data_IF_618610013809
#
_entry.id   IF_618610013809
#
_cell.length_a   1.000
_cell.length_b   1.000
_cell.length_c   1.000
_cell.angle_alpha   90.00
_cell.angle_beta   90.00
_cell.angle_gamma   90.00
#
_symmetry.space_group_name_H-M   'P 1'
#
loop_
_entity.id
_entity.type
_entity.pdbx_description
1 polymer ?
#
# COMPACT_ATOMS: atom_id res chain seq x y z
N UNK A 1 -32.31 12.59 -8.16
CA UNK A 1 -31.42 12.18 -9.27
C UNK A 1 -30.66 11.37 -8.12
N UNK A 2 -30.61 10.13 -8.56
CA UNK A 2 -29.55 9.19 -7.90
C UNK A 2 -27.89 8.86 -8.51
N UNK A 3 -27.21 9.96 -8.17
CA UNK A 3 -26.17 10.56 -8.20
C UNK A 3 -25.18 10.41 -7.41
N UNK A 4 -23.84 9.81 -7.35
CA UNK A 4 -23.01 9.79 -6.59
C UNK A 4 -21.12 10.74 -7.45
N UNK A 5 -20.23 11.27 -6.50
CA UNK A 5 -19.05 11.38 -6.92
C UNK A 5 -18.14 10.34 -6.82
N UNK A 6 -17.54 10.31 -7.89
CA UNK A 6 -16.38 9.88 -7.98
C UNK A 6 -15.03 10.41 -9.10
N UNK A 7 -13.66 9.74 -8.40
CA UNK A 7 -12.43 10.75 -8.91
C UNK A 7 -12.06 9.76 -10.22
N UNK A 8 -12.00 10.99 -11.24
CA UNK A 8 -11.46 9.86 -12.49
C UNK A 8 -10.27 11.26 -12.80
N UNK A 9 -9.40 10.23 -13.65
CA UNK A 9 -8.35 11.09 -14.02
C UNK A 9 -8.86 11.60 -15.86
N UNK A 10 -8.94 12.33 -16.28
CA UNK A 10 -9.63 13.03 -17.53
C UNK A 10 -7.93 12.85 -18.24
N UNK A 11 -8.35 13.54 -19.60
CA UNK A 11 -7.59 13.27 -21.03
C UNK A 11 -6.43 14.57 -20.53
N UNK A 12 -5.44 14.60 -20.90
CA UNK A 12 -4.34 15.54 -20.45
C UNK A 12 -3.30 15.36 -18.85
N UNK A 13 -2.35 15.62 -18.78
CA UNK A 13 -1.22 15.80 -17.53
C UNK A 13 -1.91 16.09 -16.48
N UNK A 14 -2.30 15.94 -15.51
CA UNK A 14 -2.42 16.29 -13.84
C UNK A 14 -4.24 16.82 -14.53
N UNK A 15 -4.82 16.33 -15.02
CA UNK A 15 -6.45 16.43 -15.22
C UNK A 15 -7.23 15.50 -14.32
N UNK A 16 -7.49 15.44 -13.41
CA UNK A 16 -7.77 14.78 -12.43
C UNK A 16 -9.23 15.64 -11.98
N UNK A 17 -10.42 15.37 -11.66
CA UNK A 17 -11.61 16.12 -11.48
C UNK A 17 -12.32 14.57 -10.37
N UNK A 18 -13.21 15.49 -9.53
CA UNK A 18 -14.62 14.89 -8.83
C UNK A 18 -15.51 14.91 -10.32
N UNK A 19 -16.17 14.25 -11.09
CA UNK A 19 -17.28 13.82 -11.48
C UNK A 19 -18.79 13.21 -11.11
N UNK A 20 -19.51 13.80 -11.44
CA UNK A 20 -21.24 13.43 -11.05
C UNK A 20 -21.45 12.38 -11.61
N UNK A 21 -22.05 10.47 -11.02
CA UNK A 21 -21.79 9.61 -11.84
C UNK A 21 -23.77 9.22 -11.52
N UNK A 22 -23.80 7.89 -12.27
CA UNK A 22 -24.58 7.38 -11.62
C UNK A 22 -24.53 6.50 -10.37
N UNK A 23 -25.15 6.48 -9.53
CA UNK A 23 -25.22 5.49 -8.18
C UNK A 23 -25.72 4.36 -8.73
N UNK A 24 -24.60 3.45 -8.49
CA UNK A 24 -25.03 2.06 -8.84
C UNK A 24 -26.15 1.49 -7.97
N UNK A 25 -26.39 -0.08 -8.43
CA UNK A 25 -27.63 -0.82 -7.37
C UNK A 25 -26.88 -1.98 -7.33
N UNK A 26 -27.28 -2.48 -6.20
CA UNK A 26 -26.32 -4.29 -6.19
C UNK A 26 -26.97 -5.20 -6.57
N UNK A 27 -26.05 -5.65 -7.95
CA UNK A 27 -26.95 -7.18 -8.60
C UNK A 27 -26.76 -8.10 -7.60
N UNK A 28 -27.16 -9.17 -8.08
CA UNK A 28 -26.74 -10.68 -7.57
C UNK A 28 -25.56 -11.14 -7.06
N UNK A 29 -24.97 -11.34 -5.80
CA UNK A 29 -23.74 -11.77 -5.04
C UNK A 29 -23.48 -10.32 -4.86
N UNK A 30 -23.90 -8.91 -5.20
CA UNK A 30 -23.03 -7.78 -4.94
C UNK A 30 -23.85 -6.97 -4.10
N UNK A 31 -22.64 -5.82 -2.97
CA UNK A 31 -23.03 -5.19 -1.93
C UNK A 31 -22.91 -3.59 -2.14
N UNK A 32 -23.67 -3.33 -1.96
CA UNK A 32 -23.64 -1.42 -2.00
C UNK A 32 -22.43 -0.96 -0.95
N UNK A 33 -21.24 -0.98 -1.03
CA UNK A 33 -20.61 0.26 -0.14
C UNK A 33 -20.66 1.57 -0.33
N UNK A 34 -21.21 2.15 1.35
CA UNK A 34 -20.79 3.67 1.13
C UNK A 34 -19.72 3.80 1.61
N UNK A 35 -18.56 4.34 0.86
CA UNK A 35 -17.19 4.67 1.27
C UNK A 35 -17.03 5.83 2.40
N UNK A 36 -16.11 5.76 3.66
CA UNK A 36 -15.89 6.63 4.58
C UNK A 36 -14.52 7.04 4.76
N UNK A 37 -13.53 6.36 3.92
CA UNK A 37 -11.98 6.79 3.49
C UNK A 37 -11.75 5.69 2.10
N UNK A 38 -10.53 6.31 1.66
CA UNK A 38 -9.83 5.47 0.32
C UNK A 38 -8.43 5.93 0.69
N UNK A 39 -8.00 4.78 -0.10
CA UNK A 39 -6.05 5.50 0.29
C UNK A 39 -5.74 6.11 -1.00
N UNK A 40 -4.90 6.93 -1.56
CA UNK A 40 -4.36 7.35 -2.52
C UNK A 40 -2.92 7.09 -2.38
N UNK A 41 -2.43 6.20 -3.30
CA UNK A 41 -1.02 5.48 -3.94
C UNK A 41 -0.01 6.57 -4.51
N UNK A 42 1.05 6.83 -3.73
CA UNK A 42 1.21 7.82 -4.57
C UNK A 42 2.45 7.10 -5.95
N UNK A 43 2.62 5.84 -5.58
CA UNK A 43 3.47 5.08 -6.79
C UNK A 43 2.58 4.65 -8.12
N UNK A 44 1.40 3.87 -7.54
CA UNK A 44 0.84 3.77 -8.71
C UNK A 44 -0.83 4.76 -9.41
N UNK A 45 -0.72 5.78 -8.56
CA UNK A 45 -2.08 6.89 -8.88
C UNK A 45 -1.04 8.12 -9.40
N UNK A 46 -0.51 8.73 -8.40
CA UNK A 46 -0.33 9.90 -8.15
C UNK A 46 1.33 9.85 -9.16
N UNK A 47 2.60 9.02 -9.29
CA UNK A 47 3.59 9.22 -10.17
C UNK A 47 3.22 8.64 -11.81
N UNK A 48 2.60 7.49 -11.69
CA UNK A 48 1.98 6.70 -12.84
C UNK A 48 0.37 7.90 -14.04
N UNK A 49 -0.32 8.39 -13.26
CA UNK A 49 -1.30 8.86 -13.55
C UNK A 49 -1.42 10.23 -13.70
N UNK A 50 -0.17 10.98 -12.23
CA UNK A 50 -1.34 12.32 -12.56
C UNK A 50 0.20 12.93 -12.96
N UNK A 51 1.79 13.03 -12.17
CA UNK A 51 2.73 13.11 -12.53
C UNK A 51 3.67 13.32 -14.10
N UNK A 52 3.30 11.76 -14.83
CA UNK A 52 4.24 11.52 -16.03
C UNK A 52 3.06 12.38 -17.12
N UNK A 53 3.95 12.86 -17.64
CA UNK A 53 3.47 13.07 -19.22
C UNK A 53 3.08 12.71 -20.09
N UNK A 54 4.03 11.57 -20.07
CA UNK A 54 3.14 10.68 -21.30
C UNK A 54 1.88 10.00 -20.61
N UNK A 55 1.15 10.39 -21.35
CA UNK A 55 -0.40 10.73 -21.43
C UNK A 55 -0.80 9.33 -20.47
N UNK A 56 -1.02 9.31 -19.42
CA UNK A 56 -2.38 7.89 -18.94
C UNK A 56 -3.44 7.95 -19.16
N UNK A 57 -4.37 7.01 -20.20
CA UNK A 57 -5.72 7.46 -20.73
C UNK A 57 -6.63 7.46 -19.48
N UNK A 58 -7.42 8.06 -19.94
CA UNK A 58 -8.70 8.63 -18.85
C UNK A 58 -8.72 7.28 -18.08
N UNK A 59 -9.15 7.39 -16.59
CA UNK A 59 -9.22 6.13 -15.87
C UNK A 59 -9.57 6.56 -14.56
N UNK A 60 -10.66 5.41 -14.24
CA UNK A 60 -11.21 5.80 -12.72
C UNK A 60 -10.04 5.18 -11.71
N UNK A 61 -9.66 6.40 -11.01
CA UNK A 61 -8.76 6.50 -9.88
C UNK A 61 -9.66 5.81 -8.44
N UNK A 62 -8.30 4.98 -8.01
CA UNK A 62 -8.56 4.42 -6.76
C UNK A 62 -8.98 2.73 -6.52
N UNK A 63 -8.24 1.98 -5.82
CA UNK A 63 -8.35 0.73 -5.77
C UNK A 63 -8.24 -0.10 -4.30
N UNK A 64 -8.07 0.92 -3.03
CA UNK A 64 -8.21 0.74 -1.72
C UNK A 64 -9.40 1.58 -1.04
N UNK A 65 -10.05 1.18 -0.59
CA UNK A 65 -11.26 1.88 0.66
C UNK A 65 -11.91 0.86 1.27
N UNK A 66 -12.68 1.29 2.51
CA UNK A 66 -12.86 1.42 3.51
C UNK A 66 -14.64 1.96 4.04
N UNK A 67 -15.22 1.02 4.07
CA UNK A 67 -16.88 1.64 4.77
C UNK A 67 -17.66 0.78 5.22
N UNK A 68 -18.92 1.04 4.73
CA UNK A 68 -20.43 0.45 5.14
C UNK A 68 -21.05 -0.04 4.47
N UNK A 69 -21.45 -1.42 4.37
CA UNK A 69 -22.80 -1.72 2.92
C UNK A 69 -24.14 -1.47 3.27
N UNK A 70 -24.40 -0.59 2.39
CA UNK A 70 -25.81 0.22 2.64
C UNK A 70 -26.81 -0.55 2.00
N UNK A 71 -26.63 -1.34 0.85
CA UNK A 71 -27.46 -2.32 0.50
C UNK A 71 -26.94 -3.98 0.05
N UNK A 72 -27.79 -4.72 0.26
CA UNK A 72 -27.35 -6.30 -0.14
C UNK A 72 -28.13 -6.25 -1.34
N UNK A 73 -27.42 -7.10 -2.41
CA UNK A 73 -28.00 -7.83 -3.80
C UNK A 73 -28.74 -9.10 -3.15
N UNK A 74 -30.06 -9.72 -4.42
CA UNK A 74 -30.07 -11.15 -4.33
C UNK A 74 -28.49 -11.97 -4.36
N UNK A 75 -28.59 -13.51 -3.82
CA UNK A 75 -28.09 -13.94 -3.79
C UNK A 75 -26.98 -14.19 -2.42
N UNK A 76 -26.80 -12.65 -2.03
CA UNK A 76 -25.33 -12.67 -0.98
C UNK A 76 -25.86 -13.18 0.04
N UNK A 77 -25.11 -13.89 0.82
CA UNK A 77 -25.07 -14.83 2.06
C UNK A 77 -24.31 -14.57 3.23
N UNK A 78 -22.90 -14.03 3.04
CA UNK A 78 -22.27 -13.83 4.09
C UNK A 78 -21.78 -12.55 4.55
N UNK A 79 -22.44 -11.64 4.28
CA UNK A 79 -22.66 -9.91 4.59
C UNK A 79 -23.96 -8.95 5.06
N UNK A 80 -24.25 -8.25 5.36
CA UNK A 80 -25.64 -7.77 6.31
C UNK A 80 -25.12 -5.79 5.70
N UNK A 81 -26.23 -5.30 5.79
CA UNK A 81 -26.27 -3.77 5.46
C UNK A 81 -26.05 -3.60 7.00
N UNK A 82 -25.28 -2.22 7.01
CA UNK A 82 -24.54 -1.90 8.45
C UNK A 82 -23.10 -2.87 8.59
N UNK A 83 -22.52 -3.56 7.84
CA UNK A 83 -21.26 -4.40 7.96
C UNK A 83 -20.60 -3.40 7.63
N UNK A 84 -19.33 -3.38 8.56
CA UNK A 84 -17.90 -2.44 8.39
C UNK A 84 -17.27 -3.32 7.26
N UNK A 85 -16.58 -2.58 6.20
CA UNK A 85 -15.68 -3.50 5.36
C UNK A 85 -14.70 -2.55 4.69
N UNK A 86 -13.11 -3.13 4.43
CA UNK A 86 -12.80 -3.03 3.54
C UNK A 86 -13.12 -3.92 1.88
N UNK A 87 -12.66 -2.47 1.04
CA UNK A 87 -13.49 -3.16 -0.46
C UNK A 87 -12.08 -2.26 -1.43
N UNK A 88 -11.87 -3.33 -2.38
CA UNK A 88 -11.00 -2.82 -3.56
C UNK A 88 -11.84 -1.80 -4.24
N UNK A 89 -11.89 -1.15 -4.77
CA UNK A 89 -12.44 0.01 -5.53
C UNK A 89 -11.95 1.70 -5.73
N UNK A 90 -12.32 2.30 -6.45
CA UNK A 90 -12.63 3.27 -7.11
C UNK A 90 -12.55 4.28 -5.87
N UNK A 91 -11.83 5.94 -6.20
CA UNK A 91 -12.31 6.66 -5.12
C UNK A 91 -13.68 7.43 -5.27
N UNK A 92 -14.71 7.35 -4.69
CA UNK A 92 -15.80 7.04 -5.03
C UNK A 92 -17.12 6.90 -3.66
N UNK A 93 -18.03 7.92 -3.96
CA UNK A 93 -18.62 8.22 -2.36
C UNK A 93 -19.46 6.45 -2.43
N UNK A 94 -19.73 5.73 -3.42
CA UNK A 94 -20.17 4.22 -3.54
C UNK A 94 -19.34 3.14 -4.47
N UNK A 95 -19.33 1.94 -3.78
CA UNK A 95 -18.62 1.02 -4.62
C UNK A 95 -19.28 -0.09 -4.78
N UNK A 96 -19.81 -1.03 -5.75
CA UNK A 96 -19.92 -2.19 -5.59
C UNK A 96 -18.91 -3.54 -5.27
N UNK A 97 -19.20 -3.96 -4.42
CA UNK A 97 -18.15 -5.20 -4.31
C UNK A 97 -19.56 -6.58 -4.24
N UNK A 98 -18.10 -7.40 -4.60
CA UNK A 98 -18.69 -9.52 -4.93
C UNK A 98 -18.43 -9.72 -4.17
N UNK A 99 -19.11 -10.45 -3.62
CA UNK A 99 -19.22 -11.44 -2.05
C UNK A 99 -17.79 -12.34 -2.85
N UNK A 100 -18.18 -13.26 -3.54
CA UNK A 100 -17.46 -13.77 -3.61
C UNK A 100 -15.91 -13.99 -4.86
N UNK A 101 -15.72 -12.50 -4.34
CA UNK A 101 -14.69 -12.42 -5.05
C UNK A 101 -14.76 -11.70 -6.41
N UNK A 102 -14.39 -10.71 -7.00
CA UNK A 102 -14.50 -10.37 -8.77
C UNK A 102 -13.44 -8.87 -8.54
N UNK A 103 -14.21 -8.45 -9.65
CA UNK A 103 -13.25 -6.86 -9.50
C UNK A 103 -13.07 -6.41 -8.28
N UNK A 104 -13.97 -5.96 -7.42
CA UNK A 104 -13.85 -5.74 -6.21
C UNK A 104 -14.79 -6.54 -4.99
N UNK A 105 -13.08 -6.89 -4.73
CA UNK A 105 -13.29 -7.75 -3.56
C UNK A 105 -13.54 -6.97 -2.00
N UNK A 106 -14.47 -7.39 -1.49
CA UNK A 106 -14.55 -7.39 0.16
C UNK A 106 -14.27 -8.08 1.48
N UNK A 107 -14.04 -7.32 2.56
CA UNK A 107 -13.29 -7.83 3.44
C UNK A 107 -14.04 -7.45 4.43
N UNK A 108 -14.89 -7.96 5.69
CA UNK A 108 -15.43 -7.62 7.07
C UNK A 108 -14.27 -7.29 7.96
N UNK A 109 -14.12 -5.98 8.38
CA UNK A 109 -13.52 -5.44 9.52
C UNK A 109 -14.10 -6.02 10.92
N UNK A 110 -12.60 -5.87 11.88
CA UNK A 110 -13.21 -5.93 13.04
C UNK A 110 -13.68 -5.10 13.54
N UNK A 111 -14.57 -4.75 14.55
CA UNK A 111 -15.22 -3.67 15.11
C UNK A 111 -14.49 -2.57 16.13
N UNK A 112 -12.83 -3.07 16.28
CA UNK A 112 -11.90 -2.18 16.97
C UNK A 112 -11.17 -1.46 15.66
N UNK A 113 -11.20 -1.56 14.48
CA UNK A 113 -10.02 -1.67 13.79
C UNK A 113 -11.22 -0.18 12.96
N UNK A 114 -10.31 0.85 12.87
CA UNK A 114 -11.10 2.31 12.23
C UNK A 114 -10.93 2.41 10.85
N UNK A 115 -11.49 3.42 9.70
CA UNK A 115 -11.74 3.19 8.66
C UNK A 115 -10.05 3.66 7.67
N UNK A 116 -9.31 4.58 8.27
CA UNK A 116 -8.32 5.42 8.16
C UNK A 116 -7.21 3.88 7.87
N UNK A 117 -6.80 3.18 9.09
CA UNK A 117 -6.12 1.68 9.30
C UNK A 117 -6.88 1.02 8.10
N UNK A 118 -8.07 0.49 8.29
CA UNK A 118 -8.57 -0.71 7.35
C UNK A 118 -8.22 -0.06 5.54
N UNK A 119 -7.92 1.31 5.19
CA UNK A 119 -7.48 1.54 4.03
C UNK A 119 -6.13 1.20 3.86
N UNK A 120 -5.21 0.36 4.20
CA UNK A 120 -3.88 0.02 4.19
C UNK A 120 -4.25 -1.52 4.21
N UNK A 121 -5.64 -2.46 4.30
CA UNK A 121 -5.30 -3.76 4.36
C UNK A 121 -4.98 -4.56 3.15
N UNK A 122 -5.32 -3.82 1.63
CA UNK A 122 -4.75 -4.61 0.33
C UNK A 122 -3.39 -4.25 0.61
N UNK A 123 -2.94 -3.48 0.73
CA UNK A 123 -1.04 -3.32 0.75
C UNK A 123 -0.54 -4.00 1.63
N UNK A 124 -1.18 -3.87 2.97
CA UNK A 124 -0.49 -5.26 4.18
C UNK A 124 -1.08 -6.54 3.61
N UNK A 125 -1.66 -6.87 2.66
CA UNK A 125 -1.57 -8.18 2.19
C UNK A 125 -0.99 -8.51 1.15
N UNK A 126 -0.77 -7.77 0.40
CA UNK A 126 0.17 -8.28 -1.00
C UNK A 126 1.47 -7.74 -0.30
N UNK A 127 1.81 -7.31 0.79
CA UNK A 127 3.42 -7.56 1.38
C UNK A 127 3.59 -8.36 2.24
N UNK A 128 2.67 -8.96 3.04
CA UNK A 128 2.44 -10.00 3.18
C UNK A 128 2.93 -11.30 2.19
N UNK A 129 2.35 -11.39 1.29
CA UNK A 129 2.24 -12.62 0.12
C UNK A 129 3.64 -12.60 -0.11
N UNK A 130 4.44 -10.78 -0.73
CA UNK A 130 5.90 -11.11 -1.00
C UNK A 130 6.65 -11.25 0.17
N UNK A 131 6.35 -11.03 1.11
CA UNK A 131 7.56 -11.37 2.32
C UNK A 131 7.34 -13.14 2.53
N UNK A 132 6.53 -14.00 2.08
CA UNK A 132 6.38 -15.33 1.87
C UNK A 132 7.61 -16.00 0.88
N UNK A 133 7.76 -14.72 -0.03
CA UNK A 133 8.70 -15.68 -0.87
C UNK A 133 9.98 -15.28 -0.73
N UNK A 134 10.11 -14.38 0.47
CA UNK A 134 11.06 -14.04 1.14
C UNK A 134 11.67 -14.53 2.05
N UNK A 135 11.99 -15.56 2.72
CA UNK A 135 12.29 -16.22 3.63
C UNK A 135 13.43 -14.88 4.76
N UNK A 136 13.32 -14.99 6.03
CA UNK A 136 14.44 -14.29 6.89
C UNK A 136 14.33 -14.95 8.25
N UNK A 137 15.14 -15.66 8.30
CA UNK A 137 15.28 -16.57 9.82
C UNK A 137 15.64 -15.64 11.40
N UNK A 138 14.94 -15.97 12.60
CA UNK A 138 15.61 -15.26 13.34
C UNK A 138 17.32 -15.48 13.57
N UNK A 139 17.49 -14.26 13.99
CA UNK A 139 19.17 -13.55 13.98
C UNK A 139 19.95 -13.25 12.52
N UNK A 140 19.40 -13.19 11.82
CA UNK A 140 19.46 -12.78 10.55
C UNK A 140 18.67 -10.93 10.30
N UNK A 141 19.74 -10.49 9.62
CA UNK A 141 19.90 -9.21 9.41
C UNK A 141 18.89 -8.90 7.50
N UNK A 142 17.92 -7.92 8.08
CA UNK A 142 17.01 -7.35 6.81
C UNK A 142 17.41 -6.00 6.54
N UNK A 143 17.27 -5.04 5.26
CA UNK A 143 17.57 -3.64 4.80
C UNK A 143 16.34 -3.93 4.01
N UNK A 144 15.48 -2.67 4.44
CA UNK A 144 14.44 -2.07 3.63
C UNK A 144 14.50 -0.73 3.00
N UNK A 145 14.79 -0.98 1.72
CA UNK A 145 15.34 0.76 1.60
C UNK A 145 13.91 1.24 0.33
N UNK A 146 13.82 2.52 1.15
CA UNK A 146 12.59 3.38 0.77
C UNK A 146 11.12 3.16 1.70
N UNK A 147 11.20 4.59 2.67
CA UNK A 147 10.20 4.04 3.73
C UNK A 147 8.96 5.24 3.19
N UNK A 148 8.59 4.27 2.13
CA UNK A 148 7.21 5.28 2.06
C UNK A 148 6.14 4.45 2.03
N UNK A 149 4.90 4.31 1.79
CA UNK A 149 3.89 3.11 2.53
C UNK A 149 4.56 1.96 2.22
N UNK A 150 4.40 1.39 1.46
CA UNK A 150 5.37 -0.14 0.88
C UNK A 150 6.58 -0.45 1.54
N UNK A 151 7.31 0.40 1.57
CA UNK A 151 8.56 0.09 2.66
C UNK A 151 7.92 0.06 4.14
N UNK A 152 7.22 0.94 4.58
CA UNK A 152 7.03 0.66 6.14
C UNK A 152 6.48 -0.48 6.28
N UNK A 153 5.57 -0.61 5.21
CA UNK A 153 4.35 -2.04 5.77
C UNK A 153 5.67 -3.31 5.64
N UNK A 154 6.74 -3.54 4.30
CA UNK A 154 7.40 -4.43 4.11
C UNK A 154 8.56 -4.55 5.62
N UNK A 155 9.02 -3.82 6.29
CA UNK A 155 9.74 -3.26 7.66
C UNK A 155 8.89 -3.80 8.72
N UNK A 156 7.60 -3.39 8.85
CA UNK A 156 6.84 -4.36 10.03
C UNK A 156 6.61 -5.66 10.00
N UNK A 157 5.90 -5.88 8.64
CA UNK A 157 5.64 -7.77 8.16
C UNK A 157 7.37 -8.75 8.71
N UNK A 158 8.18 -8.13 8.01
CA UNK A 158 9.68 -8.20 8.35
C UNK A 158 9.70 -8.48 10.08
N UNK A 159 9.23 -7.13 10.43
CA UNK A 159 9.93 -6.86 11.95
C UNK A 159 9.00 -8.27 12.82
N UNK A 160 7.72 -8.43 12.45
CA UNK A 160 6.76 -9.69 13.14
C UNK A 160 7.30 -11.19 12.72
N UNK A 161 8.26 -11.10 12.11
CA UNK A 161 9.26 -12.90 11.98
C UNK A 161 10.47 -12.55 12.78
N UNK A 162 10.52 -11.85 13.72
CA UNK A 162 11.51 -11.81 14.67
C UNK A 162 13.02 -12.12 14.59
N UNK A 163 13.55 -11.39 13.00
CA UNK A 163 14.63 -11.43 12.55
C UNK A 163 15.65 -10.55 13.78
N UNK A 164 16.93 -11.37 13.23
CA UNK A 164 17.94 -10.35 14.66
C UNK A 164 18.31 -9.03 14.40
N UNK A 165 17.88 -8.31 13.38
CA UNK A 165 17.93 -6.84 13.21
C UNK A 165 17.31 -6.66 11.51
N UNK A 166 16.25 -5.31 12.06
CA UNK A 166 15.73 -4.50 10.96
C UNK A 166 16.43 -3.45 10.78
N UNK A 167 16.89 -3.27 9.34
CA UNK A 167 17.62 -2.07 9.31
C UNK A 167 16.99 -1.27 8.00
N UNK A 168 16.25 0.20 8.32
CA UNK A 168 15.79 0.78 7.11
C UNK A 168 16.14 2.27 6.44
N UNK A 169 16.11 1.98 5.09
CA UNK A 169 17.16 3.16 4.12
C UNK A 169 15.91 4.09 3.82
N UNK A 170 15.89 5.46 4.11
CA UNK A 170 14.96 6.63 3.44
C UNK A 170 15.98 8.26 3.47
N UNK A 171 15.36 8.55 2.33
CA UNK A 171 16.30 10.00 2.09
C UNK A 171 15.29 10.92 3.24
N UNK A 172 14.11 11.02 3.15
CA UNK A 172 13.34 11.96 3.93
C UNK A 172 13.47 11.85 5.23
N UNK A 173 13.58 12.63 6.15
CA UNK A 173 13.79 12.69 7.58
C UNK A 173 12.31 12.79 8.21
N UNK A 174 11.19 13.16 7.82
CA UNK A 174 9.89 12.87 8.09
C UNK A 174 9.46 10.72 8.34
N UNK A 175 9.81 10.40 7.08
CA UNK A 175 10.06 8.57 7.01
C UNK A 175 10.92 7.74 7.98
N UNK A 176 12.43 8.92 8.08
CA UNK A 176 13.29 8.02 8.91
C UNK A 176 12.58 8.35 10.61
N UNK A 177 11.69 9.23 10.94
CA UNK A 177 11.02 9.31 11.87
C UNK A 177 10.05 8.00 12.59
N UNK A 178 9.42 8.14 11.60
CA UNK A 178 8.38 7.16 11.43
C UNK A 178 8.67 5.83 11.65
N UNK A 179 9.46 5.55 10.40
CA UNK A 179 10.71 4.45 10.78
C UNK A 179 10.93 3.77 12.10
N UNK A 180 11.43 4.88 12.75
CA UNK A 180 11.85 4.55 14.06
C UNK A 180 10.69 4.38 15.12
N UNK A 181 9.52 5.11 15.06
CA UNK A 181 8.09 4.59 15.70
C UNK A 181 7.61 3.50 15.53
N UNK A 182 7.83 2.88 14.64
CA UNK A 182 7.34 1.29 14.07
C UNK A 182 8.31 0.48 14.18
N UNK A 183 9.28 0.77 15.15
CA UNK A 183 10.31 -0.08 15.81
C UNK A 183 11.54 -0.53 14.87
N UNK A 184 11.73 -0.27 13.94
CA UNK A 184 13.29 -0.61 13.19
C UNK A 184 14.27 -0.03 14.07
N UNK A 185 15.43 -1.09 14.08
CA UNK A 185 16.07 -1.46 14.67
C UNK A 185 16.85 -0.32 14.70
N UNK A 186 17.46 -0.17 13.27
CA UNK A 186 18.07 0.79 12.59
C UNK A 186 17.95 1.86 11.74
N UNK A 187 17.75 3.67 11.55
CA UNK A 187 17.50 4.06 10.41
C UNK A 187 19.03 4.82 9.85
N UNK A 188 18.98 4.47 8.72
CA UNK A 188 19.38 5.70 7.89
C UNK A 188 18.88 6.23 7.23
N UNK A 189 19.43 7.31 6.71
CA UNK A 189 19.47 8.76 6.18
C UNK A 189 20.23 8.67 5.25
N UNK A 190 19.57 8.22 4.27
CA UNK A 190 20.83 8.09 2.70
C UNK A 190 21.36 9.50 2.38
N UNK A 191 20.52 10.09 2.37
CA UNK A 191 20.91 11.76 2.30
C UNK A 191 22.52 12.77 3.14
N UNK A 192 22.45 11.91 4.04
CA UNK A 192 23.66 12.16 5.36
C UNK A 192 25.04 11.20 5.67
N UNK A 193 24.76 10.02 5.05
CA UNK A 193 25.73 8.91 5.01
C UNK A 193 25.48 8.03 3.77
N UNK A 194 26.84 7.25 3.77
CA UNK A 194 26.53 6.28 2.50
C UNK A 194 26.10 4.85 3.26
N UNK A 195 24.67 4.65 2.71
CA UNK A 195 24.02 3.69 3.47
C UNK A 195 24.48 2.35 3.12
N UNK A 196 25.57 2.04 2.30
CA UNK A 196 25.96 1.08 1.89
C UNK A 196 27.14 0.85 2.56
N UNK A 197 27.66 1.66 3.07
CA UNK A 197 28.90 1.46 4.00
C UNK A 197 28.45 0.95 5.28
N UNK A 198 27.53 2.10 5.95
CA UNK A 198 26.80 1.99 7.18
C UNK A 198 26.20 0.38 7.38
N UNK A 199 25.90 -0.13 5.95
CA UNK A 199 24.73 -1.52 6.36
C UNK A 199 25.99 -2.32 6.15
N UNK A 200 26.95 -2.55 5.52
CA UNK A 200 28.32 -3.38 6.22
C UNK A 200 29.03 -3.38 7.24
N UNK A 201 28.95 -2.04 7.52
CA UNK A 201 29.61 -1.98 9.05
C UNK A 201 28.46 -2.30 10.27
N UNK A 202 27.56 -2.09 10.44
CA UNK A 202 26.37 -2.86 11.03
C UNK A 202 26.81 -4.78 11.05
N UNK A 203 27.10 -4.81 9.93
CA UNK A 203 27.04 -6.29 9.32
C UNK A 203 28.09 -6.74 9.44
N UNK A 204 29.36 -6.12 10.16
CA UNK A 204 30.73 -6.79 10.40
C UNK A 204 31.74 -6.85 9.23
N UNK A 205 30.61 -6.19 7.85
CA UNK A 205 31.79 -6.47 6.55
C UNK A 205 30.95 -7.17 5.62
N UNK A 206 29.91 -8.35 6.34
CA UNK A 206 29.65 -9.49 5.37
C UNK A 206 28.15 -9.07 4.48
N UNK A 207 27.24 -8.37 4.87
CA UNK A 207 25.94 -7.74 4.57
C UNK A 207 24.70 -7.92 5.10
N UNK A 208 23.77 -8.03 4.40
CA UNK A 208 22.39 -8.16 4.79
C UNK A 208 22.07 -9.45 4.45
N UNK A 209 21.26 -10.42 5.54
CA UNK A 209 20.42 -12.16 4.33
C UNK A 209 19.49 -11.22 3.51
N UNK A 210 18.60 -10.42 3.98
CA UNK A 210 17.70 -10.11 3.35
C UNK A 210 17.76 -8.36 2.83
N UNK A 211 17.63 -7.88 1.56
CA UNK A 211 17.22 -6.57 0.92
C UNK A 211 16.21 -6.34 0.09
N UNK A 212 15.41 -5.75 0.79
CA UNK A 212 14.07 -5.37 -0.23
C UNK A 212 13.91 -3.52 -0.66
N UNK A 213 14.05 -4.13 -1.49
CA UNK A 213 14.06 -2.50 -2.63
C UNK A 213 12.53 -1.79 -2.79
N UNK A 214 12.28 -0.74 -2.17
CA UNK A 214 10.65 -0.03 -2.35
C UNK A 214 11.23 1.63 -2.53
N UNK A 215 11.91 2.07 -3.45
CA UNK A 215 12.41 3.67 -3.54
C UNK A 215 11.70 3.29 -5.55
N UNK A 216 10.61 4.19 -5.17
CA UNK A 216 9.90 4.23 -7.05
C UNK A 216 10.06 5.61 -7.14
N UNK A 217 10.30 5.80 -8.54
CA UNK A 217 10.71 6.98 -9.33
C UNK A 217 12.13 6.84 -10.24
N UNK A 218 12.22 7.72 -10.22
CA UNK A 218 14.27 8.19 -10.75
C UNK A 218 15.02 7.80 -10.33
N UNK A 219 15.08 7.09 -8.84
CA UNK A 219 16.21 7.02 -7.94
C UNK A 219 15.60 5.21 -7.84
N UNK A 220 15.31 4.90 -8.72
CA UNK A 220 14.89 2.89 -8.72
C UNK A 220 16.20 2.41 -8.67
N UNK A 221 16.89 2.64 -10.01
CA UNK A 221 17.74 1.93 -10.51
C UNK A 221 18.82 1.87 -9.27
N UNK A 222 19.27 3.32 -9.38
CA UNK A 222 20.18 3.51 -8.47
C UNK A 222 19.87 2.98 -6.63
N UNK A 223 19.11 2.77 -6.21
CA UNK A 223 18.54 2.07 -5.79
C UNK A 223 18.94 0.60 -5.44
N UNK A 224 18.69 0.08 -6.47
CA UNK A 224 18.77 -1.29 -6.45
C UNK A 224 19.78 -1.67 -6.77
N UNK A 225 21.02 -0.85 -7.63
CA UNK A 225 22.37 -1.14 -7.41
C UNK A 225 22.73 -1.16 -6.10
N UNK A 226 22.52 -0.06 -4.97
CA UNK A 226 22.87 -0.09 -3.74
C UNK A 226 22.57 -1.20 -2.72
N UNK A 227 20.94 -1.75 -3.53
CA UNK A 227 21.13 -2.82 -2.50
C UNK A 227 21.62 -4.39 -2.93
N UNK A 228 21.99 -4.54 -4.08
CA UNK A 228 22.81 -5.39 -4.20
C UNK A 228 24.00 -5.32 -3.67
N UNK A 229 24.52 -3.94 -3.54
CA UNK A 229 25.96 -4.16 -2.68
C UNK A 229 25.86 -4.29 -1.39
N UNK A 230 24.63 -3.85 -0.65
CA UNK A 230 24.02 -4.45 0.71
C UNK A 230 23.89 -5.89 1.27
N UNK A 231 24.03 -6.82 0.08
CA UNK A 231 23.32 -8.55 -0.01
C UNK A 231 24.59 -8.76 0.76
N UNK A 232 24.59 -9.76 1.38
CA UNK A 232 25.75 -10.93 2.00
C UNK A 232 25.59 -11.86 0.70
N UNK A 233 27.32 -12.26 0.68
CA UNK A 233 27.35 -13.00 -0.45
C UNK A 233 26.39 -14.51 -0.95
#
# INVERSE_FOLDING_TARGET
>A
MNTMLRLEKLEGFGNVKMVEVEKPEPGPGQMLVKLKRSLISRGSELFRRYVREEAVPPHIMGYSAAGEIVAVGPEVQNFCVGQRVSVTGPHAQYVLADEQGGKHRCFGLPSDLDYETATFLLLTTETVLWMRGSPIDPGQTAVVLGQGIVGSLCAQVIRERQPGRVIVVDAHPMRCGIARDLGADEVINVSEVDSVEVVKSLTGGIGADLVVECVGGNMGIKSFEQAQEMLAP
#
